data_IF_747278437020
#
_entry.id   IF_747278437020
#
_cell.length_a   1.000
_cell.length_b   1.000
_cell.length_c   1.000
_cell.angle_alpha   90.00
_cell.angle_beta   90.00
_cell.angle_gamma   90.00
#
_symmetry.space_group_name_H-M   'P 1'
#
loop_
_entity.id
_entity.type
_entity.pdbx_description
1 polymer ?
#
# COMPACT_ATOMS: atom_id res chain seq x y z
N UNK A 1 -14.08 -12.79 5.58
CA UNK A 1 -13.84 -13.33 4.45
C UNK A 1 -14.95 -13.69 3.05
N UNK A 2 -16.06 -14.27 4.16
CA UNK A 2 -17.41 -14.26 3.24
C UNK A 2 -17.91 -12.98 2.84
N UNK A 3 -18.06 -12.18 2.81
CA UNK A 3 -18.24 -10.56 2.95
C UNK A 3 -17.56 -9.71 1.82
N UNK A 4 -16.41 -9.79 2.10
CA UNK A 4 -14.96 -9.31 0.92
C UNK A 4 -15.38 -10.13 -0.56
N UNK A 5 -15.43 -11.62 -0.09
CA UNK A 5 -15.61 -12.05 -1.62
C UNK A 5 -16.66 -12.00 -2.51
N UNK A 6 -17.38 -11.60 -1.16
CA UNK A 6 -18.86 -11.56 -2.26
C UNK A 6 -18.78 -9.96 -2.95
N UNK A 7 -18.73 -9.23 -2.31
CA UNK A 7 -18.40 -7.81 -2.68
C UNK A 7 -17.42 -7.76 -3.91
N UNK A 8 -16.10 -8.44 -3.73
CA UNK A 8 -15.61 -8.23 -5.10
C UNK A 8 -15.74 -8.91 -6.11
N UNK A 9 -16.52 -10.19 -6.16
CA UNK A 9 -16.97 -10.64 -7.23
C UNK A 9 -17.81 -9.86 -7.88
N UNK A 10 -18.65 -8.67 -7.23
CA UNK A 10 -19.87 -7.87 -7.64
C UNK A 10 -19.00 -6.73 -8.35
N UNK A 11 -17.84 -6.39 -8.09
CA UNK A 11 -17.44 -5.33 -8.61
C UNK A 11 -16.65 -5.66 -9.74
N UNK A 12 -16.39 -6.76 -9.52
CA UNK A 12 -15.55 -6.66 -11.12
C UNK A 12 -14.13 -6.18 -11.38
N UNK A 13 -13.52 -6.00 -10.43
CA UNK A 13 -12.25 -5.11 -10.23
C UNK A 13 -11.02 -6.15 -11.16
N UNK A 14 -10.36 -5.39 -11.72
CA UNK A 14 -9.24 -6.44 -12.19
C UNK A 14 -7.78 -5.79 -11.25
N UNK A 15 -8.03 -5.00 -10.30
CA UNK A 15 -6.84 -5.08 -9.21
C UNK A 15 -6.22 -6.13 -8.29
N UNK A 16 -7.75 -6.77 -7.90
CA UNK A 16 -7.78 -8.22 -7.25
C UNK A 16 -7.72 -9.58 -7.89
N UNK A 17 -7.10 -10.35 -7.01
CA UNK A 17 -6.77 -11.40 -7.46
C UNK A 17 -8.02 -12.59 -6.85
N UNK A 18 -8.49 -13.11 -7.71
CA UNK A 18 -9.18 -13.81 -7.63
C UNK A 18 -9.26 -15.18 -5.98
N UNK A 19 -10.23 -15.05 -5.02
CA UNK A 19 -10.45 -15.87 -3.94
C UNK A 19 -11.51 -16.50 -3.22
N UNK A 20 -11.38 -17.89 -2.97
CA UNK A 20 -12.23 -18.15 -2.63
C UNK A 20 -12.27 -18.55 -0.80
N UNK A 21 -13.23 -18.78 0.06
CA UNK A 21 -13.40 -18.45 1.22
C UNK A 21 -14.19 -19.73 1.65
N UNK A 22 -13.44 -20.80 2.03
CA UNK A 22 -13.61 -22.28 2.64
C UNK A 22 -13.58 -22.21 3.99
N UNK A 23 -14.94 -22.09 4.84
CA UNK A 23 -15.12 -22.09 6.26
C UNK A 23 -14.73 -23.58 6.82
N UNK A 24 -14.41 -24.85 6.25
CA UNK A 24 -14.34 -26.06 6.46
C UNK A 24 -13.26 -26.29 5.79
N UNK A 25 -12.05 -25.86 5.18
CA UNK A 25 -11.38 -26.03 4.13
C UNK A 25 -10.41 -26.58 4.55
N UNK A 26 -9.29 -27.50 5.25
CA UNK A 26 -8.51 -27.85 6.11
C UNK A 26 -8.85 -28.42 7.55
N UNK A 27 -8.60 -29.99 7.72
CA UNK A 27 -9.11 -30.77 8.78
C UNK A 27 -7.81 -31.77 9.15
N UNK A 28 -7.57 -30.89 10.60
CA UNK A 28 -6.08 -31.42 11.40
C UNK A 28 -6.49 -32.56 12.17
N UNK A 29 -6.01 -33.03 13.05
CA UNK A 29 -6.00 -33.28 14.28
C UNK A 29 -6.57 -33.32 15.14
N UNK A 30 -6.44 -31.57 15.80
CA UNK A 30 -7.02 -30.88 16.30
C UNK A 30 -8.12 -30.34 16.35
N UNK A 31 -8.89 -30.23 14.59
CA UNK A 31 -10.00 -29.53 13.94
C UNK A 31 -10.24 -29.35 12.80
N UNK A 32 -11.18 -28.87 12.37
CA UNK A 32 -11.71 -28.43 10.80
C UNK A 32 -11.51 -26.97 11.40
N UNK A 33 -10.82 -26.14 10.49
CA UNK A 33 -10.44 -24.80 10.22
C UNK A 33 -10.78 -24.09 8.87
N UNK A 34 -11.04 -22.92 9.15
CA UNK A 34 -11.08 -22.00 7.38
C UNK A 34 -10.10 -22.25 6.74
N UNK A 35 -9.81 -21.92 6.04
CA UNK A 35 -8.87 -21.54 4.65
C UNK A 35 -9.19 -20.34 3.30
N UNK A 36 -7.97 -19.47 3.46
CA UNK A 36 -8.39 -19.20 1.74
C UNK A 36 -7.61 -19.40 0.90
N UNK A 37 -8.17 -19.57 -0.66
CA UNK A 37 -7.83 -20.15 -1.41
C UNK A 37 -7.54 -19.22 -2.59
N UNK A 38 -6.34 -18.70 -3.23
CA UNK A 38 -6.54 -17.60 -3.86
C UNK A 38 -5.22 -17.64 -5.05
N UNK A 39 -6.06 -17.40 -6.19
CA UNK A 39 -5.64 -17.72 -7.28
C UNK A 39 -3.76 -17.05 -7.69
N UNK A 40 -3.14 -17.74 -8.10
CA UNK A 40 -1.42 -16.57 -8.25
C UNK A 40 -1.65 -15.61 -9.64
N UNK A 41 -0.86 -14.70 -8.25
CA UNK A 41 -0.39 -13.37 -9.01
C UNK A 41 0.85 -13.52 -9.90
N UNK A 42 0.59 -13.30 -11.40
CA UNK A 42 1.75 -13.66 -12.30
C UNK A 42 2.29 -12.00 -11.74
N UNK A 43 3.93 -12.35 -12.13
CA UNK A 43 4.75 -11.09 -12.08
C UNK A 43 5.85 -10.65 -10.73
N UNK A 44 6.24 -9.68 -10.49
CA UNK A 44 6.95 -9.44 -9.08
C UNK A 44 6.74 -8.47 -8.25
N UNK A 45 6.77 -8.40 -7.33
CA UNK A 45 6.31 -7.44 -6.04
C UNK A 45 6.69 -5.83 -6.45
N UNK A 46 6.38 -5.42 -6.12
CA UNK A 46 6.59 -4.11 -6.20
C UNK A 46 7.96 -3.52 -6.32
N UNK A 47 8.23 -3.93 -5.11
CA UNK A 47 9.65 -3.61 -3.96
C UNK A 47 10.96 -4.48 -5.09
N UNK A 48 10.47 -5.46 -5.95
CA UNK A 48 11.51 -5.90 -7.18
C UNK A 48 11.29 -5.32 -7.66
N UNK A 49 10.27 -4.66 -8.53
CA UNK A 49 9.95 -3.74 -9.81
C UNK A 49 10.97 -2.39 -9.83
N UNK A 50 10.40 -2.21 -8.33
CA UNK A 50 11.39 -0.97 -8.28
C UNK A 50 13.03 -1.04 -8.04
N UNK A 51 13.11 -1.80 -7.57
CA UNK A 51 14.87 -2.05 -7.09
C UNK A 51 15.57 -2.27 -8.26
N UNK A 52 14.69 -3.55 -9.49
CA UNK A 52 15.53 -3.51 -10.86
C UNK A 52 14.99 -2.09 -11.76
N UNK A 53 14.02 -1.57 -11.57
CA UNK A 53 13.89 -0.49 -12.92
C UNK A 53 14.49 0.89 -11.95
N UNK A 54 15.05 1.35 -11.16
CA UNK A 54 15.28 2.46 -10.26
C UNK A 54 15.84 3.84 -10.99
N UNK A 55 16.55 3.05 -12.28
CA UNK A 55 17.42 4.20 -12.72
C UNK A 55 16.31 4.47 -14.36
N UNK A 56 14.99 3.78 -14.44
CA UNK A 56 14.06 4.02 -15.43
C UNK A 56 12.72 5.10 -15.23
N UNK A 57 13.37 6.38 -15.33
CA UNK A 57 12.31 7.08 -15.24
C UNK A 57 10.65 6.89 -15.54
N UNK A 58 10.70 6.41 -16.88
CA UNK A 58 9.37 6.21 -17.39
C UNK A 58 8.78 4.69 -16.60
N UNK A 59 8.96 4.24 -16.51
CA UNK A 59 8.78 2.89 -15.53
C UNK A 59 8.05 3.06 -14.50
N UNK A 60 8.85 4.08 -13.66
CA UNK A 60 8.64 4.41 -12.02
C UNK A 60 7.54 5.43 -12.57
N UNK A 61 7.65 6.35 -13.28
CA UNK A 61 6.23 7.25 -13.69
C UNK A 61 5.29 6.72 -14.52
N UNK A 62 5.16 5.53 -14.85
CA UNK A 62 4.20 4.37 -15.67
C UNK A 62 3.54 4.08 -14.27
N UNK A 63 4.41 3.75 -13.23
CA UNK A 63 3.87 2.80 -12.10
C UNK A 63 3.42 3.63 -11.15
N UNK A 64 3.63 4.96 -10.94
CA UNK A 64 2.78 5.69 -10.21
C UNK A 64 1.74 5.98 -10.41
N UNK A 65 1.11 6.50 -12.04
CA UNK A 65 0.02 6.47 -12.66
C UNK A 65 -0.79 5.27 -12.36
N UNK A 66 -0.30 4.02 -12.50
CA UNK A 66 -0.92 2.50 -12.12
C UNK A 66 -1.80 2.88 -10.91
N UNK A 67 -0.91 2.89 -9.82
CA UNK A 67 -1.04 3.01 -8.35
C UNK A 67 -2.04 4.25 -8.11
N UNK A 68 -1.73 5.50 -8.85
CA UNK A 68 -3.13 6.04 -8.58
C UNK A 68 -4.28 5.79 -9.43
N UNK A 69 -4.27 4.92 -10.35
CA UNK A 69 -5.35 4.36 -10.64
C UNK A 69 -6.29 3.55 -9.82
N UNK A 70 -5.35 2.83 -9.14
CA UNK A 70 -6.13 1.42 -8.03
C UNK A 70 -6.56 2.31 -6.77
N UNK A 71 -5.66 4.03 -6.66
CA UNK A 71 -6.08 4.29 -5.88
C UNK A 71 -8.12 4.97 -5.45
N UNK A 72 -7.98 5.26 -6.87
CA UNK A 72 -9.00 6.25 -7.07
C UNK A 72 -10.07 4.85 -7.31
N UNK A 73 -9.58 3.61 -7.94
CA UNK A 73 -10.69 3.05 -7.77
C UNK A 73 -11.01 2.13 -6.82
N UNK A 74 -10.25 1.98 -5.43
CA UNK A 74 -10.81 1.54 -4.33
C UNK A 74 -11.69 2.52 -3.93
N UNK A 75 -11.35 3.74 -4.09
CA UNK A 75 -12.06 4.83 -3.19
C UNK A 75 -13.67 4.63 -3.78
N UNK A 76 -13.75 4.79 -5.23
CA UNK A 76 -15.26 5.02 -6.61
C UNK A 76 -16.02 3.06 -5.53
N UNK A 77 -15.14 2.46 -5.16
CA UNK A 77 -15.83 1.69 -4.62
C UNK A 77 -16.05 1.09 -3.45
N UNK A 78 -16.00 2.43 -2.40
CA UNK A 78 -15.94 2.09 -1.19
C UNK A 78 -14.67 1.32 -0.26
N UNK A 79 -13.82 0.63 -1.09
CA UNK A 79 -13.05 0.39 -0.61
C UNK A 79 -11.85 0.26 0.14
N UNK A 80 -11.10 -0.63 1.22
CA UNK A 80 -9.89 -0.04 2.00
C UNK A 80 -9.00 -1.39 1.86
N UNK A 81 -8.11 -1.43 1.61
CA UNK A 81 -6.96 -2.68 1.22
C UNK A 81 -6.34 -2.76 2.57
N UNK A 82 -6.17 -1.63 3.63
CA UNK A 82 -5.89 -1.33 4.61
C UNK A 82 -4.27 -2.02 4.99
N UNK A 83 -3.20 -2.74 3.86
CA UNK A 83 -2.27 -2.89 4.14
C UNK A 83 -1.04 -2.56 2.76
N UNK A 84 -1.43 -1.56 2.44
CA UNK A 84 -0.75 -1.53 1.05
C UNK A 84 0.69 -0.71 1.05
N UNK A 85 1.12 -2.06 0.88
CA UNK A 85 2.93 -1.73 0.89
C UNK A 85 3.36 -2.42 -0.41
N UNK A 86 4.75 -2.36 -0.54
CA UNK A 86 5.55 -3.16 -1.81
C UNK A 86 5.86 -4.12 -2.39
N UNK A 87 5.33 -5.24 -0.85
CA UNK A 87 4.95 -6.94 -0.71
C UNK A 87 3.54 -7.42 -1.39
N UNK A 88 2.65 -6.29 -1.58
CA UNK A 88 1.17 -7.13 -1.27
C UNK A 88 0.74 -6.40 -2.61
N UNK A 89 1.62 -5.66 -3.38
CA UNK A 89 1.09 -5.45 -4.73
C UNK A 89 2.08 -6.04 -5.84
N UNK A 90 1.76 -6.74 -6.34
CA UNK A 90 2.34 -7.80 -7.59
C UNK A 90 2.18 -6.96 -8.84
N UNK A 91 3.09 -6.66 -9.36
CA UNK A 91 3.59 -6.00 -11.03
C UNK A 91 3.54 -7.23 -11.93
N UNK A 92 2.34 -7.28 -12.84
CA UNK A 92 2.34 -8.00 -14.11
C UNK A 92 2.91 -7.67 -15.38
N UNK A 93 2.77 -6.02 -14.85
CA UNK A 93 3.64 -4.84 -15.94
C UNK A 93 3.47 -3.52 -15.37
N UNK A 94 4.44 -2.36 -16.11
CA UNK A 94 3.81 -1.33 -15.28
C UNK A 94 2.61 -0.09 -15.38
N UNK A 95 1.40 -0.97 -16.22
CA UNK A 95 0.43 -1.06 -16.54
C UNK A 95 -0.76 -1.65 -15.70
N UNK A 96 0.14 -2.73 -15.56
CA UNK A 96 -1.16 -4.10 -14.91
C UNK A 96 -0.54 -4.71 -13.59
N UNK A 97 -1.45 -4.00 -12.27
CA UNK A 97 -0.79 -4.20 -10.55
C UNK A 97 -1.75 -4.98 -10.33
N UNK A 98 -1.52 -6.04 -9.77
CA UNK A 98 -2.73 -6.58 -8.54
C UNK A 98 -2.37 -6.57 -7.28
N UNK A 99 -3.64 -6.37 -5.92
CA UNK A 99 -3.29 -6.69 -5.02
C UNK A 99 -3.54 -8.02 -4.19
N UNK A 100 -2.81 -8.13 -3.32
CA UNK A 100 -2.59 -9.41 -2.41
C UNK A 100 -2.91 -9.48 -0.68
N UNK A 101 -2.96 -10.34 -0.27
CA UNK A 101 -3.42 -10.26 1.37
C UNK A 101 -4.13 -9.30 1.64
N UNK A 102 -5.66 -9.92 2.11
CA UNK A 102 -6.84 -9.58 2.33
C UNK A 102 -7.02 -9.29 3.86
N UNK A 103 -6.09 -10.07 4.70
CA UNK A 103 -6.35 -9.84 5.64
C UNK A 103 -7.10 -8.40 6.52
N UNK A 104 -6.53 -7.16 5.71
CA UNK A 104 -6.82 -6.19 6.28
C UNK A 104 -8.05 -5.47 5.82
N UNK A 105 -8.53 -6.05 4.85
CA UNK A 105 -9.36 -5.39 3.52
C UNK A 105 -10.71 -5.22 4.23
N UNK A 106 -10.85 -3.22 4.56
CA UNK A 106 -12.43 -2.91 4.05
C UNK A 106 -13.38 -3.01 3.13
N UNK A 107 -14.42 -3.60 3.44
CA UNK A 107 -15.87 -3.68 2.26
C UNK A 107 -16.99 -2.55 3.04
N UNK A 108 -17.97 -2.14 2.20
CA UNK A 108 -19.09 -1.21 2.90
C UNK A 108 -20.06 -1.90 4.19
N UNK A 109 -19.90 -3.20 3.61
CA UNK A 109 -20.48 -4.78 4.47
C UNK A 109 -20.14 -4.41 5.95
N UNK A 110 -18.78 -4.10 5.93
CA UNK A 110 -17.64 -4.21 7.16
C UNK A 110 -17.84 -2.77 8.06
N UNK A 111 -19.15 -2.35 7.90
CA UNK A 111 -19.05 -0.53 8.32
C UNK A 111 -19.30 -0.87 9.74
N UNK A 112 -18.53 -0.08 10.90
CA UNK A 112 -18.95 -0.61 11.88
C UNK A 112 -18.09 -1.40 13.04
N UNK A 113 -17.29 -2.05 12.21
CA UNK A 113 -15.92 -3.12 12.84
C UNK A 113 -14.76 -2.15 12.73
N UNK A 114 -13.94 -3.23 13.54
CA UNK A 114 -12.53 -2.48 13.87
C UNK A 114 -11.80 -3.39 13.18
N UNK A 115 -10.52 -2.96 12.31
CA UNK A 115 -9.57 -4.00 11.95
C UNK A 115 -8.60 -4.36 12.92
N UNK A 116 -8.26 -5.78 13.00
CA UNK A 116 -7.99 -6.59 13.47
C UNK A 116 -6.23 -6.21 12.99
N UNK A 117 -6.11 -5.88 12.11
CA UNK A 117 -4.44 -5.43 11.29
C UNK A 117 -4.22 -4.13 10.58
N UNK A 118 -3.32 -3.91 11.09
CA UNK A 118 -2.70 -2.11 10.99
C UNK A 118 -1.95 -2.25 9.81
N UNK A 119 -1.41 -3.44 9.34
CA UNK A 119 -0.59 -3.17 8.11
C UNK A 119 0.80 -2.85 8.71
N UNK A 120 1.31 -2.81 7.49
CA UNK A 120 3.09 -2.92 7.98
C UNK A 120 3.41 -0.79 8.13
N UNK A 121 3.92 -0.89 9.22
CA UNK A 121 4.24 0.10 9.94
C UNK A 121 4.98 1.35 9.17
N UNK A 122 6.02 1.38 7.97
CA UNK A 122 6.26 2.16 7.22
C UNK A 122 5.48 2.70 6.32
N UNK A 123 4.42 1.95 6.10
CA UNK A 123 2.92 2.53 5.51
C UNK A 123 1.84 2.98 5.87
N UNK A 124 2.12 3.06 6.90
CA UNK A 124 1.13 3.45 7.76
C UNK A 124 1.40 5.33 8.51
N UNK A 125 0.18 6.05 8.79
CA UNK A 125 0.22 6.83 9.19
C UNK A 125 0.28 6.68 10.74
N UNK A 126 1.52 7.28 12.12
CA UNK A 126 1.89 6.55 13.21
C UNK A 126 0.32 6.56 14.02
N UNK A 127 -0.61 7.70 14.03
CA UNK A 127 -1.60 7.85 14.38
C UNK A 127 -2.91 6.80 14.26
N UNK A 128 -2.52 5.73 13.10
CA UNK A 128 -3.53 4.72 13.29
C UNK A 128 -3.99 3.78 13.93
N UNK A 129 -5.45 3.50 14.26
CA UNK A 129 -5.84 2.32 15.17
C UNK A 129 -6.63 1.59 14.64
N UNK A 130 -7.17 0.64 15.25
CA UNK A 130 -8.29 -0.45 14.87
C UNK A 130 -9.58 0.34 14.30
N UNK A 131 -9.85 1.34 15.18
CA UNK A 131 -11.46 1.80 14.98
C UNK A 131 -11.13 2.93 13.68
N UNK A 132 -10.31 3.19 13.11
CA UNK A 132 -10.27 3.61 11.49
C UNK A 132 -10.08 2.15 10.70
N UNK A 133 -11.24 2.20 10.43
CA UNK A 133 -11.71 0.96 9.23
C UNK A 133 -12.39 1.10 8.49
N UNK A 134 -12.14 2.33 7.27
CA UNK A 134 -13.17 2.45 6.16
C UNK A 134 -12.42 2.70 4.95
N UNK A 135 -12.78 3.17 3.72
CA UNK A 135 -12.49 3.26 2.58
C UNK A 135 -11.58 4.24 2.44
N UNK A 136 -11.17 4.93 3.11
CA UNK A 136 -9.73 5.83 3.08
C UNK A 136 -8.72 5.64 3.62
N UNK A 137 -8.90 4.19 4.39
CA UNK A 137 -7.33 3.82 5.21
C UNK A 137 -6.12 3.58 4.21
N UNK A 138 -6.32 3.75 2.96
CA UNK A 138 -4.85 3.67 2.38
C UNK A 138 -4.70 5.05 1.41
N UNK A 139 -4.80 6.32 2.29
CA UNK A 139 -4.82 7.15 0.96
C UNK A 139 -3.45 7.53 1.76
N UNK A 140 -2.62 7.34 2.93
CA UNK A 140 -1.40 8.18 3.31
C UNK A 140 -0.31 6.88 2.52
N UNK A 141 -0.94 5.71 2.68
CA UNK A 141 -0.12 4.76 1.87
C UNK A 141 0.07 4.89 0.28
N UNK A 142 -0.93 5.11 -0.54
CA UNK A 142 -0.67 5.35 -1.84
C UNK A 142 0.10 7.53 -1.76
N UNK A 143 -0.20 7.91 -0.91
CA UNK A 143 0.51 9.48 -1.17
C UNK A 143 2.12 8.92 -0.68
N UNK A 144 2.49 8.10 0.17
CA UNK A 144 3.77 7.98 0.34
C UNK A 144 4.52 7.46 -0.85
N UNK A 145 3.74 5.76 -1.89
CA UNK A 145 4.49 5.38 -2.60
C UNK A 145 4.61 6.71 -3.68
N UNK A 146 3.28 7.35 -3.54
CA UNK A 146 3.39 8.30 -4.67
C UNK A 146 4.70 9.35 -4.84
N UNK A 147 5.03 9.84 -3.80
CA UNK A 147 6.34 10.52 -2.96
C UNK A 147 7.12 10.09 -3.81
N UNK A 148 7.51 8.94 -2.98
CA UNK A 148 8.72 8.32 -2.78
C UNK A 148 9.35 8.05 -4.27
N UNK A 149 8.64 7.19 -5.23
CA UNK A 149 8.33 6.72 -6.46
C UNK A 149 8.17 8.14 -7.36
N UNK A 150 7.97 8.88 -7.36
CA UNK A 150 8.67 10.46 -7.84
C UNK A 150 9.97 10.65 -7.51
N UNK A 151 10.34 10.64 -6.52
CA UNK A 151 11.75 10.66 -6.19
C UNK A 151 12.65 9.85 -6.87
N UNK A 152 12.91 8.92 -6.65
CA UNK A 152 13.32 7.84 -6.88
C UNK A 152 13.67 8.19 -8.94
N UNK A 153 12.54 8.47 -9.22
CA UNK A 153 12.40 8.66 -10.80
C UNK A 153 12.77 10.10 -11.16
N UNK A 154 13.16 10.94 -10.28
CA UNK A 154 14.16 12.17 -10.51
C UNK A 154 15.05 11.85 -10.26
N UNK A 155 15.90 10.70 -8.90
CA UNK A 155 16.85 11.02 -8.30
C UNK A 155 17.26 9.68 -7.88
N UNK A 156 17.78 8.70 -8.44
CA UNK A 156 17.91 7.03 -8.20
C UNK A 156 18.57 7.07 -7.57
N UNK A 157 19.50 7.65 -7.22
CA UNK A 157 20.59 7.81 -6.31
C UNK A 157 20.01 7.69 -4.45
N UNK A 158 19.16 8.56 -4.43
CA UNK A 158 18.10 8.29 -3.52
C UNK A 158 17.97 6.90 -2.89
N UNK A 159 17.63 6.17 -3.69
CA UNK A 159 17.81 4.43 -3.27
C UNK A 159 18.77 3.92 -1.81
N UNK A 160 20.02 4.46 -2.69
CA UNK A 160 21.15 3.75 -1.80
C UNK A 160 21.40 4.62 -0.78
N UNK A 161 21.13 5.65 -0.95
CA UNK A 161 21.03 7.43 0.10
C UNK A 161 20.26 6.67 1.13
N UNK A 162 19.50 6.41 1.22
CA UNK A 162 18.31 6.15 2.20
C UNK A 162 18.23 4.81 2.36
N UNK A 163 19.13 3.53 2.13
CA UNK A 163 19.49 2.25 2.36
C UNK A 163 17.79 1.44 2.21
N UNK A 164 16.93 2.26 0.69
CA UNK A 164 15.69 1.94 0.54
C UNK A 164 15.64 0.25 0.06
N UNK A 165 14.55 -0.18 0.32
CA UNK A 165 14.27 -1.42 0.47
C UNK A 165 13.09 -2.67 0.24
N UNK A 166 12.97 -3.56 0.31
CA UNK A 166 11.80 -4.05 0.25
C UNK A 166 10.77 -3.69 1.30
N UNK A 167 10.90 -3.42 2.65
CA UNK A 167 10.08 -3.13 3.79
C UNK A 167 9.89 -1.34 3.48
N UNK A 168 10.97 -0.49 2.85
CA UNK A 168 10.56 0.85 3.09
C UNK A 168 11.18 1.68 1.70
N UNK A 169 10.64 2.50 1.19
CA UNK A 169 10.77 3.47 0.04
C UNK A 169 11.77 4.54 0.60
N UNK A 170 12.74 4.76 0.83
CA UNK A 170 12.84 6.36 1.62
C UNK A 170 13.13 6.78 2.97
N UNK A 171 11.29 6.47 3.29
CA UNK A 171 10.79 7.17 4.48
C UNK A 171 10.37 5.75 5.32
N UNK A 172 10.84 5.53 6.66
CA UNK A 172 10.24 4.74 7.77
C UNK A 172 9.36 4.92 8.27
N UNK A 173 9.24 4.17 9.44
CA UNK A 173 8.20 4.86 10.43
C UNK A 173 8.67 5.55 11.45
N UNK A 174 10.23 5.46 12.26
CA UNK A 174 10.44 6.67 12.33
C UNK A 174 10.74 8.09 12.23
N UNK A 175 10.89 7.80 10.60
CA UNK A 175 10.86 9.07 9.57
C UNK A 175 9.06 9.80 9.98
N UNK A 176 8.45 8.84 9.66
CA UNK A 176 6.82 9.44 9.50
C UNK A 176 6.45 9.95 10.69
N UNK A 177 6.53 9.28 12.40
CA UNK A 177 6.74 9.45 13.99
C UNK A 177 7.47 10.88 13.76
N UNK A 178 8.47 11.44 12.95
CA UNK A 178 9.07 12.99 13.66
C UNK A 178 9.73 13.67 12.26
N UNK A 179 8.77 13.71 11.56
CA UNK A 179 9.57 14.05 9.84
C UNK A 179 10.46 15.31 10.03
N UNK A 180 10.12 16.13 11.03
CA UNK A 180 11.17 17.28 11.43
C UNK A 180 12.92 17.04 12.19
N UNK A 181 12.87 16.02 12.62
CA UNK A 181 14.25 15.30 13.12
C UNK A 181 15.00 13.82 12.11
N UNK A 182 13.75 14.09 11.06
CA UNK A 182 13.88 13.03 9.98
C UNK A 182 15.52 13.42 9.15
N UNK A 183 16.36 12.82 8.63
CA UNK A 183 17.15 13.08 7.49
C UNK A 183 16.52 12.54 6.41
N UNK A 184 15.51 11.94 6.28
CA UNK A 184 15.54 11.56 5.16
C UNK A 184 14.14 12.15 4.67
N UNK A 185 13.59 13.03 5.06
CA UNK A 185 12.78 14.05 4.89
C UNK A 185 13.84 15.09 4.26
N UNK A 186 14.60 15.47 5.07
CA UNK A 186 16.05 16.43 4.63
C UNK A 186 16.52 16.20 2.80
N UNK A 187 16.46 14.68 2.66
CA UNK A 187 16.90 14.22 1.04
C UNK A 187 15.97 14.55 1.06
N UNK A 188 14.63 14.31 0.97
CA UNK A 188 13.40 14.00 0.04
C UNK A 188 13.24 15.57 -0.44
N UNK A 189 13.57 16.31 0.42
CA UNK A 189 13.32 18.23 0.47
C UNK A 189 14.24 18.44 -0.90
N UNK A 190 15.27 17.88 -0.81
CA UNK A 190 16.35 18.57 -1.37
C UNK A 190 16.78 18.02 -3.51
N UNK A 191 15.68 17.85 -3.76
CA UNK A 191 14.77 17.64 -4.92
C UNK A 191 13.61 18.31 -5.19
N UNK A 192 14.47 20.15 -6.02
CA UNK A 192 13.52 20.97 -6.13
C UNK A 192 12.30 20.90 -6.54
N UNK A 193 11.86 19.78 -7.71
CA UNK A 193 10.20 19.42 -7.87
C UNK A 193 9.30 19.27 -6.57
N UNK A 194 9.81 18.43 -5.51
CA UNK A 194 9.12 17.63 -4.54
C UNK A 194 9.17 18.47 -3.37
N UNK A 195 9.91 19.95 -3.18
CA UNK A 195 10.03 20.60 -2.09
C UNK A 195 8.31 20.94 -1.42
N UNK A 196 7.71 21.36 -2.30
CA UNK A 196 6.38 21.51 -1.75
C UNK A 196 5.70 20.51 -1.06
N UNK A 197 5.49 19.17 -1.69
CA UNK A 197 5.13 17.77 -1.99
C UNK A 197 5.88 17.42 -0.61
N UNK A 198 6.62 17.37 -0.64
CA UNK A 198 7.78 16.72 0.62
C UNK A 198 7.13 17.64 1.98
N UNK A 199 6.76 19.04 2.36
CA UNK A 199 6.43 20.07 2.71
C UNK A 199 4.84 18.97 3.10
N UNK A 200 4.08 19.39 2.10
CA UNK A 200 3.14 19.08 2.80
C UNK A 200 2.60 17.30 3.33
N UNK A 201 3.65 16.67 2.83
CA UNK A 201 3.75 14.84 3.12
C UNK A 201 4.16 14.87 4.68
N UNK A 202 4.94 15.61 4.81
CA UNK A 202 5.40 15.93 6.52
C UNK A 202 4.51 16.75 7.56
N UNK A 203 3.78 17.72 6.88
CA UNK A 203 2.57 18.07 7.60
C UNK A 203 1.05 17.09 8.19
N UNK A 204 1.11 16.90 6.93
CA UNK A 204 -0.06 15.01 6.94
C UNK A 204 0.57 14.04 7.83
N UNK A 205 1.69 13.40 8.16
CA UNK A 205 2.58 13.05 9.11
C UNK A 205 2.54 13.47 10.63
N UNK A 206 2.81 14.43 10.77
CA UNK A 206 2.44 15.95 12.05
C UNK A 206 1.04 15.66 12.34
N UNK A 207 0.06 15.72 11.20
CA UNK A 207 -1.05 15.97 11.90
C UNK A 207 -1.74 14.91 12.93
N UNK A 208 -2.89 14.80 13.51
CA UNK A 208 -3.45 14.01 13.95
C UNK A 208 -4.27 13.40 13.10
N UNK A 209 -4.36 11.73 13.17
CA UNK A 209 -4.96 11.11 12.17
C UNK A 209 -6.68 10.97 12.47
N UNK A 210 -7.18 11.85 11.82
CA UNK A 210 -8.58 12.17 11.32
C UNK A 210 -9.07 11.62 10.13
N UNK A 211 -10.41 10.75 10.42
CA UNK A 211 -10.78 9.99 9.58
C UNK A 211 -11.68 10.86 8.37
#
# INVERSE_FOLDING_TARGET
YAAIGTYLRRIRSTCFVAFEFQPSGITTESGTYPIVRMDWAHGQTLAAFVAAHRADSDALQQLRMSLRGISRELLRHGIGHGDIQPTNVIVESATQLRLIDYDGLFVPQLAGLQSTELGQRNFQHSGRRGRHFDASLDSFAFSLLDLTLHALSRRPELWEQSDSDADAFILRAADIADPAASPAFSLLASVPELEQRVRNFAAICAAPFEQ
#
